data_IF_191463185815
#
_entry.id   IF_191463185815
#
_cell.length_a   1.000
_cell.length_b   1.000
_cell.length_c   1.000
_cell.angle_alpha   90.00
_cell.angle_beta   90.00
_cell.angle_gamma   90.00
#
_symmetry.space_group_name_H-M   'P 1'
#
loop_
_entity.id
_entity.type
_entity.pdbx_description
1 polymer ?
#
# COMPACT_ATOMS: atom_id res chain seq x y z
N UNK A 1 31.18 -38.00 -22.43
CA UNK A 1 30.61 -36.62 -22.84
C UNK A 1 30.07 -36.19 -21.66
N UNK A 2 30.10 -36.37 -20.43
CA UNK A 2 28.52 -36.11 -19.34
C UNK A 2 28.58 -34.32 -19.53
N UNK A 3 27.72 -34.17 -20.36
CA UNK A 3 27.16 -32.88 -20.88
C UNK A 3 27.10 -32.48 -18.95
N UNK A 4 27.90 -31.39 -18.16
CA UNK A 4 27.51 -30.59 -17.40
C UNK A 4 26.36 -30.39 -17.20
N UNK A 5 25.14 -31.17 -16.62
CA UNK A 5 23.83 -30.60 -16.05
C UNK A 5 23.77 -28.97 -15.19
N UNK A 6 23.29 -28.18 -16.24
CA UNK A 6 23.14 -26.64 -15.59
C UNK A 6 22.78 -27.02 -14.11
N UNK A 7 23.39 -26.56 -12.83
CA UNK A 7 22.53 -26.23 -11.70
C UNK A 7 21.44 -25.33 -11.53
N UNK A 8 20.54 -24.79 -10.70
CA UNK A 8 20.17 -23.72 -10.20
C UNK A 8 20.18 -23.43 -8.67
N UNK A 9 19.92 -22.10 -8.54
CA UNK A 9 19.20 -22.04 -7.09
C UNK A 9 18.29 -21.22 -6.67
N UNK A 10 17.02 -22.02 -5.97
CA UNK A 10 15.83 -21.54 -5.55
C UNK A 10 16.27 -20.86 -4.17
N UNK A 11 15.27 -19.54 -4.04
CA UNK A 11 14.88 -18.56 -3.11
C UNK A 11 13.82 -18.57 -2.65
N UNK A 12 13.69 -18.87 -1.76
CA UNK A 12 11.87 -18.92 -1.07
C UNK A 12 11.52 -17.20 -1.23
N UNK A 13 9.80 -17.38 -1.65
CA UNK A 13 9.36 -16.06 -1.87
C UNK A 13 8.33 -15.49 -1.01
N UNK A 14 7.93 -14.49 -0.90
CA UNK A 14 6.95 -14.21 0.38
C UNK A 14 6.08 -13.32 -0.18
N UNK A 15 4.99 -13.32 0.04
CA UNK A 15 3.45 -12.12 -0.41
C UNK A 15 2.82 -11.79 1.11
N UNK A 16 2.37 -10.86 1.09
CA UNK A 16 1.42 -10.60 1.95
C UNK A 16 -0.02 -9.80 1.27
N UNK A 17 -1.28 -10.31 1.77
CA UNK A 17 -2.29 -10.06 1.37
C UNK A 17 -3.18 -9.49 2.91
N UNK A 18 -4.39 -9.03 2.35
CA UNK A 18 -4.93 -8.26 3.61
C UNK A 18 -6.50 -8.58 2.79
N UNK A 19 -7.45 -9.11 3.79
CA UNK A 19 -8.68 -9.31 3.72
C UNK A 19 -9.75 -8.02 3.44
N UNK A 20 -10.38 -8.02 2.42
CA UNK A 20 -11.39 -6.89 2.33
C UNK A 20 -9.95 -5.57 1.34
N UNK A 21 -9.42 -6.32 1.30
CA UNK A 21 -8.44 -4.41 0.74
C UNK A 21 -7.50 -4.89 -0.28
N UNK A 22 -6.73 -6.19 -0.36
CA UNK A 22 -6.12 -6.85 -0.57
C UNK A 22 -5.47 -8.59 -1.04
N UNK A 23 -6.86 -8.86 -1.39
CA UNK A 23 -7.33 -10.84 -1.21
C UNK A 23 -6.22 -11.43 -2.49
N UNK A 24 -5.94 -11.10 -3.23
CA UNK A 24 -5.52 -11.53 -4.24
C UNK A 24 -3.80 -10.85 -4.79
N UNK A 25 -2.91 -11.58 -4.92
CA UNK A 25 -1.71 -10.79 -5.78
C UNK A 25 -1.23 -12.03 -7.15
N UNK A 26 -0.33 -11.46 -7.50
CA UNK A 26 0.64 -12.31 -8.32
C UNK A 26 2.16 -12.02 -8.37
N UNK A 27 3.17 -13.22 -7.66
CA UNK A 27 4.32 -13.22 -7.18
C UNK A 27 5.14 -13.59 -8.15
N UNK A 28 6.46 -12.66 -9.03
CA UNK A 28 7.32 -13.72 -10.14
C UNK A 28 8.18 -14.28 -8.68
N UNK A 29 8.19 -15.42 -8.69
CA UNK A 29 9.09 -16.74 -7.65
C UNK A 29 9.98 -16.61 -7.98
N UNK A 30 10.59 -16.25 -9.28
CA UNK A 30 11.45 -16.42 -9.99
C UNK A 30 12.78 -14.86 -10.20
N UNK A 31 11.76 -14.08 -9.10
CA UNK A 31 12.90 -13.18 -9.29
C UNK A 31 14.37 -12.74 -9.14
N UNK A 32 14.37 -13.44 -7.87
CA UNK A 32 15.33 -13.65 -6.96
C UNK A 32 16.21 -15.27 -7.28
N UNK A 33 15.83 -16.11 -8.12
CA UNK A 33 16.42 -17.07 -8.42
C UNK A 33 17.50 -17.05 -9.41
N UNK A 34 18.50 -18.42 -9.66
CA UNK A 34 19.81 -18.21 -10.10
C UNK A 34 20.16 -19.38 -11.13
N UNK A 35 20.62 -18.98 -12.09
CA UNK A 35 20.79 -20.54 -12.93
C UNK A 35 22.59 -20.77 -12.69
N UNK A 36 22.89 -21.63 -12.09
CA UNK A 36 24.39 -21.91 -11.91
C UNK A 36 25.22 -22.73 -13.28
N UNK A 37 25.95 -22.06 -14.10
CA UNK A 37 26.90 -22.47 -14.84
C UNK A 37 28.63 -23.18 -14.27
N UNK A 38 28.32 -24.36 -14.26
CA UNK A 38 29.48 -25.22 -13.67
C UNK A 38 30.69 -24.30 -14.79
N UNK A 39 32.04 -23.69 -14.34
CA UNK A 39 32.57 -23.74 -14.61
C UNK A 39 33.09 -21.80 -14.33
N UNK A 40 31.90 -21.00 -14.56
CA UNK A 40 32.36 -19.78 -14.16
C UNK A 40 32.51 -18.86 -13.23
N UNK A 41 34.02 -18.66 -12.50
CA UNK A 41 34.07 -18.28 -11.42
C UNK A 41 34.09 -16.90 -11.71
N UNK A 42 33.25 -15.92 -11.00
CA UNK A 42 32.98 -14.24 -10.63
C UNK A 42 32.43 -13.67 -11.76
N UNK A 43 31.02 -13.39 -11.31
CA UNK A 43 30.06 -12.11 -12.12
C UNK A 43 28.73 -12.68 -12.34
N UNK A 44 28.45 -13.65 -12.99
CA UNK A 44 27.03 -13.26 -13.78
C UNK A 44 26.13 -14.69 -13.08
N UNK A 45 25.55 -14.75 -12.26
CA UNK A 45 24.55 -15.56 -12.19
C UNK A 45 23.41 -14.93 -12.85
N UNK A 46 22.75 -15.43 -13.86
CA UNK A 46 21.97 -14.95 -14.72
C UNK A 46 20.33 -15.35 -13.76
N UNK A 47 19.67 -14.51 -13.78
CA UNK A 47 18.05 -14.96 -13.17
C UNK A 47 17.56 -15.87 -13.74
N UNK A 48 16.78 -16.74 -13.23
CA UNK A 48 16.07 -17.77 -13.67
C UNK A 48 14.83 -17.77 -14.41
N UNK A 49 14.60 -17.34 -15.78
CA UNK A 49 14.03 -17.07 -16.65
C UNK A 49 13.19 -18.04 -17.55
N UNK A 50 13.64 -19.05 -17.37
CA UNK A 50 13.43 -20.32 -17.95
C UNK A 50 13.08 -21.49 -17.62
N UNK A 51 12.47 -21.52 -16.42
CA UNK A 51 11.85 -22.71 -15.55
C UNK A 51 10.26 -23.01 -15.44
N UNK A 52 9.80 -24.07 -15.88
CA UNK A 52 8.61 -24.46 -15.77
C UNK A 52 8.08 -24.47 -14.17
N UNK A 53 7.38 -24.05 -13.66
CA UNK A 53 6.78 -24.18 -12.27
C UNK A 53 5.21 -24.79 -12.66
N UNK A 54 5.30 -25.68 -11.34
CA UNK A 54 4.39 -26.71 -10.80
C UNK A 54 3.71 -26.35 -9.30
N UNK A 55 2.54 -25.99 -9.38
CA UNK A 55 2.18 -26.18 -8.06
C UNK A 55 1.62 -27.71 -7.20
N UNK A 56 2.57 -27.88 -6.25
CA UNK A 56 2.08 -29.27 -5.79
C UNK A 56 1.44 -29.26 -4.38
N UNK A 57 1.78 -28.08 -3.98
CA UNK A 57 0.29 -28.04 -3.02
C UNK A 57 0.08 -26.46 -2.62
N UNK A 58 -0.82 -26.13 -2.03
CA UNK A 58 -1.09 -24.71 -1.30
C UNK A 58 -2.54 -24.73 -0.48
N UNK A 59 -1.71 -25.24 1.14
CA UNK A 59 -2.22 -25.39 1.55
C UNK A 59 -3.95 -24.45 2.10
N UNK A 60 -5.09 -24.82 1.48
CA UNK A 60 -6.26 -24.07 1.85
C UNK A 60 -6.46 -22.94 1.36
N UNK A 61 -5.30 -22.33 0.47
CA UNK A 61 -4.90 -21.42 -0.75
C UNK A 61 -5.06 -21.49 -1.88
N UNK A 62 -6.19 -21.12 -2.40
CA UNK A 62 -6.13 -20.99 -3.95
C UNK A 62 -5.37 -20.57 -4.55
N UNK A 63 -4.09 -21.09 -5.17
CA UNK A 63 -3.02 -20.91 -6.19
C UNK A 63 -2.62 -21.68 -7.83
N UNK A 64 -2.58 -20.53 -8.57
CA UNK A 64 -2.34 -20.94 -10.12
C UNK A 64 -0.56 -20.09 -10.37
N UNK A 65 -0.65 -20.94 -11.32
CA UNK A 65 0.96 -20.55 -12.37
C UNK A 65 -0.35 -19.94 -13.50
N UNK A 66 0.38 -18.65 -13.73
CA UNK A 66 -0.37 -17.79 -14.82
C UNK A 66 0.46 -18.44 -16.33
N UNK A 67 0.14 -17.56 -17.26
CA UNK A 67 0.70 -17.74 -18.39
C UNK A 67 2.21 -17.10 -18.41
N UNK A 68 2.22 -15.83 -17.80
CA UNK A 68 3.94 -15.75 -17.98
C UNK A 68 4.76 -15.99 -16.37
N UNK A 69 4.41 -17.57 -16.19
CA UNK A 69 5.24 -18.00 -15.30
C UNK A 69 5.36 -17.44 -14.08
N UNK A 70 4.40 -16.69 -13.49
CA UNK A 70 4.37 -15.90 -12.03
C UNK A 70 3.37 -16.90 -11.53
N UNK A 71 3.52 -16.65 -9.58
CA UNK A 71 1.99 -17.44 -9.12
C UNK A 71 1.66 -16.69 -8.72
N UNK A 72 -0.24 -16.30 -8.88
CA UNK A 72 -1.03 -16.00 -8.58
C UNK A 72 -2.10 -16.53 -7.37
N UNK A 73 -1.61 -16.06 -6.15
CA UNK A 73 -1.97 -16.91 -5.05
C UNK A 73 -3.90 -15.35 -4.37
N UNK A 74 -4.93 -16.46 -4.56
CA UNK A 74 -6.44 -15.68 -4.03
C UNK A 74 -6.54 -16.06 -2.56
N UNK A 75 -6.75 -15.56 -1.70
CA UNK A 75 -7.35 -15.48 0.19
C UNK A 75 -8.63 -15.60 0.27
N UNK A 76 -9.26 -15.10 -1.42
CA UNK A 76 -10.60 -14.20 -0.77
C UNK A 76 -11.60 -15.62 -0.32
N UNK A 77 -10.99 -16.72 0.25
CA UNK A 77 -11.99 -17.73 0.43
C UNK A 77 -11.15 -18.31 1.73
N UNK A 78 -10.11 -17.57 2.76
CA UNK A 78 -10.01 -18.78 3.62
C UNK A 78 -9.65 -17.58 4.97
N UNK A 79 -9.88 -17.48 5.80
CA UNK A 79 -9.57 -16.93 6.89
C UNK A 79 -7.82 -16.19 7.14
N UNK A 80 -7.85 -14.71 7.15
CA UNK A 80 -6.63 -14.26 7.96
C UNK A 80 -5.66 -15.42 8.67
N UNK A 81 -3.91 -15.58 8.11
CA UNK A 81 -3.63 -16.93 8.32
C UNK A 81 -2.02 -16.91 7.79
N UNK A 82 -1.53 -17.07 8.21
CA UNK A 82 -0.32 -18.12 7.40
C UNK A 82 -0.25 -19.41 6.58
N UNK A 83 0.37 -19.20 5.32
CA UNK A 83 -0.02 -19.95 4.10
C UNK A 83 1.21 -20.55 3.56
N UNK A 84 1.48 -21.40 2.94
CA UNK A 84 2.48 -21.94 2.14
C UNK A 84 2.05 -22.68 0.92
N UNK A 85 2.79 -22.26 -0.40
CA UNK A 85 2.69 -22.91 -1.72
C UNK A 85 3.74 -23.37 -1.99
N UNK A 86 3.78 -24.41 -2.23
CA UNK A 86 4.71 -25.74 -2.69
C UNK A 86 4.96 -25.78 -4.13
N UNK A 87 6.02 -25.00 -5.08
CA UNK A 87 5.99 -25.31 -6.29
C UNK A 87 7.30 -25.89 -6.20
N UNK A 88 7.01 -26.79 -7.71
CA UNK A 88 7.97 -27.68 -8.30
C UNK A 88 8.83 -26.98 -9.26
N UNK A 89 9.97 -26.56 -9.19
CA UNK A 89 10.57 -25.71 -10.29
C UNK A 89 11.44 -27.02 -11.36
N UNK A 90 10.94 -26.79 -12.23
CA UNK A 90 11.98 -27.77 -13.81
C UNK A 90 12.58 -27.00 -14.67
N UNK A 91 13.82 -27.13 -15.37
CA UNK A 91 14.51 -26.62 -15.93
C UNK A 91 15.05 -27.85 -16.86
N UNK A 92 15.14 -27.24 -18.25
CA UNK A 92 15.49 -28.54 -18.95
C UNK A 92 16.48 -28.73 -19.14
N UNK A 93 16.91 -29.94 -18.59
CA UNK A 93 18.49 -30.43 -18.30
C UNK A 93 18.75 -30.32 -16.93
N UNK A 94 18.18 -30.13 -16.12
CA UNK A 94 18.13 -30.16 -14.86
C UNK A 94 17.08 -30.99 -14.14
N UNK A 95 17.50 -31.39 -13.17
CA UNK A 95 16.43 -32.04 -12.14
C UNK A 95 15.71 -31.05 -11.08
N UNK A 96 14.57 -31.61 -11.36
CA UNK A 96 13.52 -30.41 -10.36
C UNK A 96 13.63 -30.37 -9.05
N UNK A 97 13.52 -29.22 -8.72
CA UNK A 97 13.61 -28.38 -7.52
C UNK A 97 12.82 -27.88 -7.08
N UNK A 98 12.30 -27.80 -5.31
CA UNK A 98 11.25 -27.33 -4.60
C UNK A 98 11.72 -25.85 -3.74
N UNK A 99 10.79 -25.07 -4.14
CA UNK A 99 10.81 -23.96 -3.60
C UNK A 99 9.04 -23.80 -2.77
N UNK A 100 9.01 -22.17 -2.05
CA UNK A 100 8.05 -22.02 -0.98
C UNK A 100 7.70 -20.87 -1.17
N UNK A 101 6.65 -20.34 -1.64
CA UNK A 101 6.21 -19.22 -1.33
C UNK A 101 5.52 -18.83 -0.39
N UNK A 102 5.69 -18.21 0.75
CA UNK A 102 5.28 -17.97 2.05
C UNK A 102 4.07 -16.75 2.19
N UNK A 103 2.77 -16.78 2.01
CA UNK A 103 1.80 -16.38 2.02
C UNK A 103 1.04 -15.44 3.27
N UNK A 104 1.27 -14.19 3.65
CA UNK A 104 0.87 -13.95 4.88
C UNK A 104 -0.30 -13.18 4.66
N UNK A 105 -1.59 -13.68 5.29
CA UNK A 105 -3.05 -13.30 4.91
C UNK A 105 -3.77 -12.64 6.28
N UNK A 106 -3.46 -10.96 6.30
CA UNK A 106 -3.63 -10.48 7.41
C UNK A 106 -5.00 -10.55 7.44
N UNK A 107 -5.62 -9.88 8.77
CA UNK A 107 -6.82 -9.13 8.66
C UNK A 107 -6.76 -8.14 8.65
N UNK A 108 -7.76 -7.24 8.10
CA UNK A 108 -8.23 -5.72 7.50
C UNK A 108 -8.46 -5.45 9.39
N UNK A 109 -7.81 -4.61 9.87
CA UNK A 109 -8.05 -3.61 10.76
C UNK A 109 -8.93 -2.66 10.41
N UNK A 110 -10.27 -2.74 10.60
CA UNK A 110 -11.16 -1.70 10.27
C UNK A 110 -11.22 -0.71 11.66
N UNK A 111 -10.50 0.01 12.07
CA UNK A 111 -10.20 0.62 13.44
C UNK A 111 -10.20 2.18 12.66
N UNK A 112 -11.22 2.92 12.60
CA UNK A 112 -11.32 4.36 12.30
C UNK A 112 -10.19 5.20 13.43
N UNK A 113 -9.52 6.16 12.38
CA UNK A 113 -9.18 7.24 12.88
C UNK A 113 -9.96 7.84 14.07
N UNK A 114 -9.08 8.40 15.31
CA UNK A 114 -9.91 9.30 15.62
C UNK A 114 -9.34 10.86 15.52
N UNK A 115 -10.52 11.67 15.40
CA UNK A 115 -10.44 13.13 14.15
C UNK A 115 -11.22 13.56 15.08
N UNK A 116 -10.32 15.08 15.50
CA UNK A 116 -10.75 15.92 16.25
C UNK A 116 -11.21 17.54 15.80
N UNK A 117 -12.15 17.80 15.89
CA UNK A 117 -12.72 19.32 15.57
C UNK A 117 -11.68 20.34 15.67
N UNK A 118 -11.75 21.46 14.61
CA UNK A 118 -10.82 22.17 14.54
C UNK A 118 -11.09 23.37 14.20
N UNK A 119 -10.14 25.07 15.38
CA UNK A 119 -10.35 26.03 14.87
C UNK A 119 -9.54 26.62 14.79
N UNK A 120 -9.58 28.00 13.80
CA UNK A 120 -8.45 28.68 13.33
C UNK A 120 -8.89 30.17 12.90
N UNK A 121 -8.27 30.85 12.83
CA UNK A 121 -8.59 32.00 12.88
C UNK A 121 -7.34 32.58 11.35
N UNK A 122 -7.80 33.86 10.72
CA UNK A 122 -6.66 33.98 9.49
C UNK A 122 -7.43 35.27 8.73
N UNK A 123 -6.31 35.99 7.79
CA UNK A 123 -6.56 37.07 7.77
C UNK A 123 -8.16 37.02 6.12
N UNK A 124 -9.12 37.53 5.72
CA UNK A 124 -9.60 38.27 5.14
C UNK A 124 -8.88 38.13 3.88
N UNK A 125 -9.46 37.92 2.59
CA UNK A 125 -8.64 37.88 1.47
C UNK A 125 -7.07 37.00 1.18
N UNK A 126 -6.76 36.41 1.91
CA UNK A 126 -5.71 35.70 2.31
C UNK A 126 -6.00 33.99 2.45
N UNK A 127 -4.94 33.29 1.14
CA UNK A 127 -4.78 31.85 1.72
C UNK A 127 -4.88 31.80 3.34
N UNK A 128 -5.58 31.11 4.30
CA UNK A 128 -5.09 30.55 5.67
C UNK A 128 -4.48 29.13 5.29
N UNK A 129 -3.74 28.66 5.45
CA UNK A 129 -3.37 27.42 5.94
C UNK A 129 -4.06 26.61 7.19
N UNK A 130 -4.39 25.64 7.24
CA UNK A 130 -5.21 24.85 8.14
C UNK A 130 -4.63 23.29 8.49
N UNK A 131 -3.66 23.16 8.94
CA UNK A 131 -3.54 21.86 9.23
C UNK A 131 -3.95 21.10 10.41
N UNK A 132 -5.33 20.79 9.89
CA UNK A 132 -6.34 19.86 10.31
C UNK A 132 -6.03 18.12 10.66
N UNK A 133 -5.00 18.12 10.21
CA UNK A 133 -4.24 16.72 10.87
C UNK A 133 -3.51 16.46 12.10
N UNK A 134 -2.84 18.19 12.25
CA UNK A 134 -2.07 18.07 13.72
C UNK A 134 -2.36 17.67 15.15
N UNK A 135 -3.86 17.76 15.40
CA UNK A 135 -4.42 17.03 16.07
C UNK A 135 -5.16 15.71 16.23
N UNK A 136 -4.61 14.84 14.86
CA UNK A 136 -5.61 13.50 14.67
C UNK A 136 -4.52 12.50 15.17
N UNK A 137 -5.31 11.10 15.02
CA UNK A 137 -4.26 9.80 15.21
C UNK A 137 -4.74 8.90 14.02
N UNK A 138 -4.18 8.33 13.92
CA UNK A 138 -4.44 6.51 13.53
C UNK A 138 -4.52 5.87 14.57
N UNK A 139 -5.45 4.76 14.73
CA UNK A 139 -5.26 3.91 15.77
C UNK A 139 -4.04 2.99 16.27
N UNK A 140 -3.69 2.54 14.80
CA UNK A 140 -2.10 2.02 14.99
C UNK A 140 -0.86 2.73 14.93
N UNK A 141 -1.31 4.03 14.96
CA UNK A 141 -0.05 5.32 15.38
C UNK A 141 1.08 5.22 13.74
N UNK A 142 0.08 4.84 12.39
CA UNK A 142 0.30 5.74 11.23
C UNK A 142 0.35 7.26 10.94
N UNK A 143 0.83 7.15 9.44
CA UNK A 143 0.45 8.65 9.10
C UNK A 143 -1.17 8.55 8.47
N UNK A 144 -1.70 10.13 8.53
CA UNK A 144 -3.06 10.18 8.17
C UNK A 144 -2.84 11.09 6.92
N UNK A 145 -3.60 10.61 6.16
CA UNK A 145 -3.93 11.69 4.49
C UNK A 145 -5.33 12.31 4.51
N UNK A 146 -5.67 13.59 4.27
CA UNK A 146 -6.97 14.17 3.22
C UNK A 146 -7.36 12.93 2.61
N UNK A 147 -8.48 12.40 2.45
CA UNK A 147 -9.21 11.95 1.02
C UNK A 147 -9.94 12.80 0.89
N UNK A 148 -10.86 13.63 1.72
CA UNK A 148 -12.04 14.06 1.28
C UNK A 148 -12.06 15.50 1.47
N UNK A 149 -13.13 16.55 1.40
CA UNK A 149 -13.18 17.53 1.91
C UNK A 149 -14.53 18.76 1.37
N UNK A 150 -15.42 19.09 2.21
CA UNK A 150 -16.30 19.72 1.84
C UNK A 150 -16.44 21.23 1.39
N UNK A 151 -16.70 22.27 0.43
CA UNK A 151 -16.41 23.49 0.26
C UNK A 151 -17.25 24.15 1.85
N UNK A 152 -16.67 24.65 2.31
CA UNK A 152 -17.65 25.92 3.54
C UNK A 152 -18.75 26.63 2.17
N UNK A 153 -19.98 26.96 2.87
CA UNK A 153 -21.24 28.05 2.60
C UNK A 153 -20.71 29.58 2.32
N UNK A 154 -21.46 30.24 1.23
CA UNK A 154 -20.89 31.81 0.95
C UNK A 154 -19.63 31.65 0.28
N UNK A 155 -19.06 33.29 0.26
CA UNK A 155 -18.40 33.28 -0.92
C UNK A 155 -16.69 32.83 -0.72
N UNK A 156 -16.85 31.85 0.25
CA UNK A 156 -15.13 31.46 0.81
C UNK A 156 -14.94 30.24 -0.13
N UNK A 157 -13.36 29.29 -0.36
CA UNK A 157 -13.22 28.45 -1.23
C UNK A 157 -11.95 27.80 -0.07
N UNK A 158 -12.16 26.63 -0.20
CA UNK A 158 -10.95 25.93 0.28
C UNK A 158 -10.97 24.81 -0.38
N UNK A 159 -9.16 24.48 -0.53
CA UNK A 159 -8.11 23.75 -1.80
C UNK A 159 -7.06 23.11 -0.79
N UNK A 160 -6.62 22.25 -1.66
CA UNK A 160 -5.77 21.22 -0.91
C UNK A 160 -4.42 21.79 -1.41
N UNK A 161 -3.19 21.53 -0.53
CA UNK A 161 -2.12 21.86 -1.00
C UNK A 161 -0.99 21.07 0.03
N UNK A 162 -0.57 19.55 -0.96
CA UNK A 162 0.18 18.54 -0.21
C UNK A 162 -1.57 18.18 0.54
N UNK A 163 -0.36 17.86 2.02
CA UNK A 163 -1.86 17.50 2.61
C UNK A 163 -1.99 18.54 3.79
N UNK A 164 -2.27 19.79 3.41
CA UNK A 164 -2.90 20.91 4.20
C UNK A 164 -3.78 21.37 3.39
N UNK A 165 -5.27 21.78 3.90
CA UNK A 165 -5.86 22.43 3.09
C UNK A 165 -5.88 23.98 3.57
N UNK A 166 -6.19 24.79 3.07
CA UNK A 166 -6.08 26.16 2.71
C UNK A 166 -7.33 26.88 2.16
N UNK A 167 -7.97 27.22 3.21
CA UNK A 167 -9.23 28.94 2.81
C UNK A 167 -8.85 30.29 3.04
N UNK A 168 -9.48 30.84 1.51
CA UNK A 168 -9.27 31.74 0.76
C UNK A 168 -11.03 32.47 1.05
N UNK A 169 -11.49 33.65 1.16
CA UNK A 169 -13.01 33.98 1.71
C UNK A 169 -12.64 35.68 2.46
N UNK A 170 -13.85 36.41 1.98
CA UNK A 170 -14.21 37.58 2.66
C UNK A 170 -14.05 37.55 4.26
N UNK A 171 -14.56 38.58 4.78
CA UNK A 171 -14.54 38.40 6.11
C UNK A 171 -15.68 37.62 6.54
N UNK A 172 -15.36 36.48 7.49
CA UNK A 172 -16.90 35.70 8.01
C UNK A 172 -16.41 34.62 9.00
N UNK A 173 -18.08 34.04 9.26
CA UNK A 173 -17.43 33.18 9.87
C UNK A 173 -17.88 31.76 8.85
N UNK A 174 -16.51 30.14 8.94
CA UNK A 174 -16.67 29.72 7.89
C UNK A 174 -16.82 28.22 8.86
N UNK A 175 -17.67 27.26 8.00
CA UNK A 175 -17.96 25.57 8.54
C UNK A 175 -17.70 24.63 7.36
N UNK A 176 -16.79 23.48 7.45
CA UNK A 176 -16.95 22.55 6.67
C UNK A 176 -16.17 21.38 7.53
N UNK A 177 -16.34 20.12 6.58
CA UNK A 177 -15.76 18.74 7.01
C UNK A 177 -14.72 18.41 5.90
N UNK A 178 -13.76 17.50 6.70
CA UNK A 178 -13.14 16.49 6.31
C UNK A 178 -13.00 15.25 6.32
N UNK A 179 -12.52 14.35 5.69
CA UNK A 179 -12.49 13.21 5.81
C UNK A 179 -10.70 12.48 5.79
N UNK A 180 -10.81 12.03 7.07
CA UNK A 180 -8.64 11.53 6.60
C UNK A 180 -8.59 9.86 6.51
N UNK A 181 -8.23 9.63 5.90
CA UNK A 181 -7.28 7.92 5.78
C UNK A 181 -6.04 7.43 6.33
N UNK A 182 -5.87 6.42 7.32
CA UNK A 182 -4.99 5.73 7.42
C UNK A 182 -4.23 5.29 6.20
N UNK A 183 -3.34 4.20 6.35
CA UNK A 183 -2.30 3.37 5.75
C UNK A 183 -3.68 2.16 5.27
N UNK A 184 -4.17 1.77 5.92
CA UNK A 184 -5.26 0.54 5.71
C UNK A 184 -6.45 0.99 5.15
N UNK A 185 -6.84 2.30 5.02
CA UNK A 185 -8.12 2.68 4.02
C UNK A 185 -9.32 2.92 5.09
N UNK A 186 -9.35 3.17 6.49
CA UNK A 186 -9.95 3.38 7.38
C UNK A 186 -10.11 4.87 7.83
N UNK A 187 -11.13 5.34 7.26
CA UNK A 187 -11.75 6.76 7.53
C UNK A 187 -12.47 7.33 8.68
N UNK A 188 -12.08 8.69 8.72
CA UNK A 188 -13.47 9.00 9.47
C UNK A 188 -13.63 10.94 9.22
N UNK A 189 -14.58 11.19 9.88
CA UNK A 189 -15.09 12.61 9.56
C UNK A 189 -14.76 13.74 10.80
N UNK A 190 -13.88 14.90 10.84
CA UNK A 190 -14.41 15.77 11.20
C UNK A 190 -14.81 17.84 10.97
N UNK A 191 -14.89 18.37 11.70
CA UNK A 191 -15.48 19.68 11.62
C UNK A 191 -14.57 20.55 11.84
N UNK A 192 -14.61 21.57 10.65
CA UNK A 192 -13.39 22.75 10.96
C UNK A 192 -13.98 24.07 11.18
N UNK A 193 -13.68 24.78 12.20
CA UNK A 193 -14.44 26.50 12.21
C UNK A 193 -13.57 27.35 11.73
N UNK A 194 -13.84 27.99 11.03
CA UNK A 194 -12.45 29.21 10.51
C UNK A 194 -13.44 30.45 10.78
N UNK A 195 -13.03 31.37 11.12
CA UNK A 195 -12.82 33.13 11.12
C UNK A 195 -11.94 33.72 10.48
N UNK A 196 -12.40 34.32 9.44
CA UNK A 196 -11.73 35.37 8.97
C UNK A 196 -11.94 36.64 8.73
N UNK A 197 -10.90 37.36 9.73
CA UNK A 197 -10.98 38.71 10.09
C UNK A 197 -10.28 39.98 8.84
N UNK A 198 -10.55 40.63 9.70
CA UNK A 198 -10.01 41.81 8.49
C UNK A 198 -8.57 42.17 9.45
N UNK A 199 -7.84 42.51 8.46
CA UNK A 199 -6.57 43.05 8.87
C UNK A 199 -6.56 44.61 9.46
N UNK A 200 -5.62 44.56 10.35
CA UNK A 200 -5.69 45.85 10.59
C UNK A 200 -4.86 46.87 10.09
N UNK A 201 -5.38 48.24 9.86
CA UNK A 201 -4.49 48.50 8.68
C UNK A 201 -2.95 49.25 9.83
N UNK A 202 -1.68 49.30 8.59
CA UNK A 202 -0.47 49.58 9.48
C UNK A 202 -0.63 51.06 10.08
N UNK A 203 -0.07 50.96 11.07
CA UNK A 203 -0.44 52.82 11.16
C UNK A 203 0.41 53.26 10.60
N UNK A 204 0.50 54.31 10.34
CA UNK A 204 1.35 55.44 8.87
C UNK A 204 2.23 56.15 10.00
#
# INVERSE_FOLDING_TARGET
MEGDTPGFILVDDYAQLVQGSRERTTVDVLANDYIMHSGTARGGANRLDNANLTIIGANRLNATVTSGQQVEVDASRVEPGQYIVAIETTVAGADSQRQYLYVDFLKQQRVPPTLNDDSFTGFAGEAVPLPVLDNDSAHLGGPLTIASFTQPGGDATVTQVGQELQITGPVGEYNFSYTAEDEFGNTASARVYVRLIRRAPIPQ
#
